data_IF_582906081393
#
_entry.id   IF_582906081393
#
_cell.length_a   1.000
_cell.length_b   1.000
_cell.length_c   1.000
_cell.angle_alpha   90.00
_cell.angle_beta   90.00
_cell.angle_gamma   90.00
#
_symmetry.space_group_name_H-M   'P 1'
#
loop_
_entity.id
_entity.type
_entity.pdbx_description
1 polymer ?
#
# COMPACT_ATOMS: atom_id res chain seq x y z
N UNK A 1 9.81 -4.03 14.71
CA UNK A 1 10.89 -3.57 14.35
C UNK A 1 12.44 -5.23 14.23
N UNK A 2 12.89 -5.36 13.34
CA UNK A 2 13.88 -6.23 13.06
C UNK A 2 14.72 -5.69 13.26
N UNK A 3 15.90 -6.51 13.83
CA UNK A 3 17.42 -5.78 14.24
C UNK A 3 18.06 -7.03 14.20
N UNK A 4 19.12 -6.86 12.80
CA UNK A 4 20.31 -7.63 12.52
C UNK A 4 21.33 -7.38 13.74
N UNK A 5 21.76 -8.14 14.23
CA UNK A 5 23.09 -7.81 15.42
C UNK A 5 24.32 -9.56 15.05
N UNK A 6 25.67 -8.64 14.54
CA UNK A 6 26.45 -9.59 14.57
C UNK A 6 27.27 -9.40 15.92
N UNK A 7 27.50 -10.86 16.60
CA UNK A 7 28.12 -10.89 18.08
C UNK A 7 29.41 -11.60 17.63
N UNK A 8 30.26 -11.35 18.02
CA UNK A 8 31.56 -12.20 18.07
C UNK A 8 31.83 -13.55 18.85
N UNK A 9 30.90 -13.19 19.94
CA UNK A 9 30.96 -13.87 21.10
C UNK A 9 29.12 -14.22 21.79
N UNK A 10 29.02 -14.69 22.98
CA UNK A 10 27.89 -14.61 23.70
C UNK A 10 28.08 -13.11 24.78
N UNK A 11 26.95 -12.87 24.42
CA UNK A 11 26.69 -11.42 24.99
C UNK A 11 25.49 -11.00 25.34
N UNK A 12 24.77 -9.67 25.49
CA UNK A 12 23.83 -9.26 26.21
C UNK A 12 23.62 -7.89 25.26
N UNK A 13 22.46 -7.98 24.77
CA UNK A 13 22.22 -6.58 24.27
C UNK A 13 20.38 -6.07 25.01
N UNK A 14 20.65 -4.43 25.40
CA UNK A 14 19.90 -4.06 25.85
C UNK A 14 19.21 -2.89 25.27
N UNK A 15 18.37 -3.47 24.95
CA UNK A 15 16.95 -2.58 24.14
C UNK A 15 16.17 -2.08 24.94
N UNK A 16 16.41 -0.78 24.92
CA UNK A 16 15.57 0.58 25.46
C UNK A 16 14.39 1.05 24.72
N UNK A 17 13.25 1.31 24.95
CA UNK A 17 12.36 2.03 24.23
C UNK A 17 11.79 3.08 25.30
N UNK A 18 11.13 3.91 25.10
CA UNK A 18 10.06 4.96 26.05
C UNK A 18 9.78 4.13 27.24
N UNK A 19 8.91 2.71 27.18
CA UNK A 19 7.93 2.57 28.05
C UNK A 19 8.73 1.42 28.48
N UNK A 20 10.05 0.57 27.85
CA UNK A 20 10.07 -0.56 28.18
C UNK A 20 11.86 -0.95 27.94
N UNK A 21 12.44 -1.88 28.71
CA UNK A 21 13.72 -2.16 29.04
C UNK A 21 14.14 -3.75 28.84
N UNK A 22 14.67 -4.10 27.90
CA UNK A 22 14.71 -5.67 27.29
C UNK A 22 16.04 -5.90 27.36
N UNK A 23 16.65 -7.08 28.09
CA UNK A 23 18.07 -7.73 27.86
C UNK A 23 17.72 -9.19 26.95
N UNK A 24 18.24 -8.87 25.96
CA UNK A 24 18.15 -10.02 24.95
C UNK A 24 19.65 -10.69 24.78
N UNK A 25 19.93 -11.62 25.04
CA UNK A 25 20.90 -12.98 25.15
C UNK A 25 21.60 -13.10 23.44
N UNK A 26 22.08 -12.50 23.23
CA UNK A 26 22.71 -12.90 21.59
C UNK A 26 23.92 -14.19 21.60
N UNK A 27 24.26 -14.98 20.77
CA UNK A 27 24.74 -16.05 20.52
C UNK A 27 25.85 -15.73 19.58
N UNK A 28 27.24 -16.26 19.43
CA UNK A 28 27.75 -16.16 18.39
C UNK A 28 27.70 -16.52 16.87
N UNK A 29 28.30 -15.43 16.31
CA UNK A 29 27.24 -15.16 15.07
C UNK A 29 26.39 -14.10 14.39
N UNK A 30 25.20 -14.59 13.56
CA UNK A 30 24.20 -13.40 13.43
C UNK A 30 22.53 -13.46 14.11
N UNK A 31 22.22 -12.88 14.98
CA UNK A 31 21.08 -13.09 15.38
C UNK A 31 19.98 -11.82 14.44
N UNK A 32 19.01 -12.44 14.25
CA UNK A 32 17.87 -11.33 14.51
C UNK A 32 16.86 -11.25 15.66
N UNK A 33 16.76 -9.97 15.43
CA UNK A 33 16.13 -9.43 17.20
C UNK A 33 14.63 -9.10 16.69
N UNK A 34 13.48 -9.69 16.76
CA UNK A 34 12.07 -8.87 16.83
C UNK A 34 11.85 -8.13 17.88
N UNK A 35 11.76 -6.78 17.67
CA UNK A 35 11.18 -6.09 18.92
C UNK A 35 9.76 -5.09 18.52
N UNK A 36 8.94 -5.51 19.40
CA UNK A 36 7.81 -5.06 19.35
C UNK A 36 7.72 -3.62 19.93
N UNK A 37 7.42 -2.56 19.22
CA UNK A 37 7.30 -1.13 19.16
C UNK A 37 5.94 -0.65 18.92
N UNK A 38 5.19 -0.45 20.20
CA UNK A 38 4.07 0.84 20.52
C UNK A 38 4.40 2.16 19.07
N UNK A 39 2.96 2.13 19.02
CA UNK A 39 3.14 3.59 18.10
C UNK A 39 3.77 4.81 19.33
N UNK A 40 3.32 4.97 20.92
CA UNK A 40 4.01 5.86 21.72
C UNK A 40 5.11 6.00 21.86
N UNK A 41 5.93 4.73 21.66
CA UNK A 41 7.68 4.65 21.89
C UNK A 41 8.70 4.99 21.03
N UNK A 42 8.01 5.03 20.08
CA UNK A 42 8.83 5.76 19.05
C UNK A 42 9.59 7.03 19.03
N UNK A 43 9.33 7.65 19.71
CA UNK A 43 10.07 9.47 20.67
C UNK A 43 11.65 8.55 20.41
N UNK A 44 11.73 7.49 21.17
CA UNK A 44 13.36 7.68 21.63
C UNK A 44 13.51 5.89 21.59
N UNK A 45 14.79 5.43 21.00
CA UNK A 45 14.96 3.99 20.96
C UNK A 45 16.55 3.96 20.84
N UNK A 46 16.68 3.27 21.71
CA UNK A 46 18.31 3.07 22.23
C UNK A 46 18.54 1.19 22.33
N UNK A 47 19.88 1.17 21.73
CA UNK A 47 20.09 -0.04 21.63
C UNK A 47 22.01 -0.41 22.11
N UNK A 48 22.09 -0.71 23.26
CA UNK A 48 23.14 -0.52 23.77
C UNK A 48 23.94 -2.48 24.17
N UNK A 49 24.90 -2.20 24.05
CA UNK A 49 25.98 -3.93 23.98
C UNK A 49 26.93 -4.19 25.37
N UNK A 50 26.54 -5.02 26.25
CA UNK A 50 27.93 -5.23 27.24
C UNK A 50 29.20 -5.42 26.60
N UNK A 51 29.17 -6.03 25.19
CA UNK A 51 30.39 -6.32 23.92
C UNK A 51 30.68 -4.87 23.11
N UNK A 52 31.34 -4.20 23.33
CA UNK A 52 32.02 -3.22 22.29
C UNK A 52 31.95 -3.86 21.07
N UNK A 53 32.51 -5.09 20.51
CA UNK A 53 33.35 -5.71 19.01
C UNK A 53 32.08 -6.21 18.77
N UNK A 54 30.50 -5.78 19.18
CA UNK A 54 29.36 -6.00 18.63
C UNK A 54 29.41 -5.29 16.99
N UNK A 55 28.69 -5.81 15.92
CA UNK A 55 28.16 -4.99 14.87
C UNK A 55 27.24 -4.82 14.39
N UNK A 56 26.42 -3.93 14.52
CA UNK A 56 25.19 -3.61 13.59
C UNK A 56 25.49 -4.13 12.49
N UNK A 57 24.11 -4.51 11.73
CA UNK A 57 24.30 -4.67 10.40
C UNK A 57 22.58 -4.74 9.91
N UNK A 58 22.70 -3.64 9.81
CA UNK A 58 21.51 -2.73 9.28
C UNK A 58 20.34 -2.96 10.40
N UNK A 59 19.43 -1.70 10.46
CA UNK A 59 18.09 -2.21 11.14
C UNK A 59 16.70 -1.97 9.56
N UNK A 60 16.21 -3.02 10.08
CA UNK A 60 15.03 -3.38 8.94
C UNK A 60 13.77 -2.27 9.73
N UNK A 61 13.37 -1.59 10.32
CA UNK A 61 12.49 -0.75 10.46
C UNK A 61 11.58 -1.07 8.98
N UNK A 62 11.10 -2.21 8.86
CA UNK A 62 9.92 -3.02 8.63
C UNK A 62 8.96 -1.78 9.31
N UNK A 63 8.23 -0.40 8.94
CA UNK A 63 6.76 -0.19 9.03
C UNK A 63 5.91 -1.03 8.73
N UNK A 64 5.82 -2.29 9.76
CA UNK A 64 4.38 -2.91 9.47
C UNK A 64 2.95 -1.74 9.87
N UNK A 65 3.17 -0.52 9.80
CA UNK A 65 2.61 0.53 9.69
C UNK A 65 2.52 1.53 8.73
N UNK A 66 2.88 0.70 7.52
CA UNK A 66 2.69 1.69 6.56
C UNK A 66 1.35 1.50 6.53
N UNK A 67 0.29 2.16 6.29
CA UNK A 67 -1.09 3.06 5.70
C UNK A 67 -1.01 3.12 4.38
N UNK A 68 -1.77 1.94 3.76
CA UNK A 68 -1.84 1.90 2.67
C UNK A 68 -3.30 2.61 2.19
N UNK A 69 -3.42 3.15 0.71
CA UNK A 69 -4.94 3.82 0.62
C UNK A 69 -5.30 2.32 0.08
N UNK A 70 -6.95 2.43 -0.03
CA UNK A 70 -8.02 1.44 -0.49
C UNK A 70 -8.72 1.97 -0.95
N UNK A 71 -8.33 2.18 -2.33
CA UNK A 71 -10.12 2.75 -3.49
C UNK A 71 -10.93 1.77 -3.52
N UNK A 72 -12.14 1.91 -3.30
CA UNK A 72 -13.17 1.21 -3.45
C UNK A 72 -14.41 2.17 -4.25
N UNK A 73 -15.23 1.20 -5.12
CA UNK A 73 -16.22 1.84 -5.55
C UNK A 73 -17.53 1.69 -5.19
N UNK A 74 -17.81 2.37 -4.73
CA UNK A 74 -19.12 2.67 -3.60
C UNK A 74 -20.25 2.76 -4.54
N UNK A 75 -20.43 3.05 -5.58
CA UNK A 75 -21.49 3.39 -6.64
C UNK A 75 -21.24 3.47 -8.17
N UNK A 76 -22.12 2.61 -9.01
CA UNK A 76 -21.62 1.97 -10.08
C UNK A 76 -22.95 2.01 -11.24
N UNK A 77 -22.90 3.57 -12.23
CA UNK A 77 -24.22 3.08 -13.07
C UNK A 77 -23.60 3.98 -14.27
N UNK A 78 -24.16 2.65 -14.81
CA UNK A 78 -24.07 2.61 -16.46
C UNK A 78 -25.63 3.38 -17.39
N UNK A 79 -25.43 4.31 -17.33
CA UNK A 79 -26.33 5.08 -18.53
C UNK A 79 -26.49 5.09 -20.00
N UNK A 80 -26.96 5.63 -20.54
CA UNK A 80 -26.90 5.28 -22.13
C UNK A 80 -25.87 6.14 -22.73
N UNK A 81 -25.19 6.82 -22.31
CA UNK A 81 -24.59 7.73 -22.48
C UNK A 81 -23.63 8.31 -21.50
N UNK A 82 -23.19 7.35 -20.33
CA UNK A 82 -22.23 7.41 -19.12
C UNK A 82 -22.03 6.77 -18.74
N UNK A 83 -20.70 5.90 -18.29
CA UNK A 83 -20.70 5.23 -16.68
C UNK A 83 -20.13 6.22 -15.54
N UNK A 84 -20.67 6.42 -14.60
CA UNK A 84 -20.58 6.92 -13.73
C UNK A 84 -20.64 6.07 -12.87
N UNK A 85 -19.26 7.04 -11.94
CA UNK A 85 -18.86 5.87 -10.42
C UNK A 85 -18.45 6.65 -9.40
N UNK A 86 -18.58 6.29 -8.44
CA UNK A 86 -18.20 7.32 -7.14
C UNK A 86 -17.04 6.27 -6.38
N UNK A 87 -15.88 6.94 -6.65
CA UNK A 87 -14.79 6.23 -5.94
C UNK A 87 -14.36 6.50 -4.55
N UNK A 88 -14.19 5.89 -3.33
CA UNK A 88 -14.02 6.07 -2.12
C UNK A 88 -12.57 5.74 -1.50
N UNK A 89 -11.83 6.34 -1.14
CA UNK A 89 -10.17 5.75 -0.19
C UNK A 89 -11.18 5.41 1.26
N UNK A 90 -10.93 4.26 1.45
CA UNK A 90 -11.72 3.73 2.70
C UNK A 90 -10.40 2.89 3.48
N UNK A 91 -9.23 3.21 2.89
CA UNK A 91 -8.04 3.22 4.02
C UNK A 91 -7.90 4.58 4.31
N UNK A 92 -5.97 4.18 4.95
CA UNK A 92 -5.30 5.29 6.25
C UNK A 92 -4.87 6.25 5.75
N UNK A 93 -4.61 6.02 4.38
CA UNK A 93 -2.87 7.23 3.51
C UNK A 93 -3.86 7.09 2.22
N UNK A 94 -3.01 8.70 1.44
CA UNK A 94 -3.17 9.01 0.32
C UNK A 94 -2.54 8.13 -0.63
N UNK A 95 -3.17 8.08 -1.94
CA UNK A 95 -2.53 7.73 -3.23
C UNK A 95 -1.30 8.16 -3.79
N UNK A 96 -0.47 7.72 -4.05
CA UNK A 96 0.69 8.15 -4.92
C UNK A 96 0.08 8.57 -6.44
N UNK A 97 -0.61 7.59 -7.12
CA UNK A 97 -1.04 7.46 -8.63
C UNK A 97 -2.45 6.94 -7.73
N UNK A 98 -3.25 7.47 -8.94
CA UNK A 98 -4.67 6.66 -8.97
C UNK A 98 -5.21 6.82 -10.64
N UNK A 99 -5.12 5.56 -11.14
CA UNK A 99 -5.71 5.48 -12.85
C UNK A 99 -6.78 4.98 -12.60
N UNK A 100 -7.79 5.10 -13.46
CA UNK A 100 -9.04 3.91 -14.17
C UNK A 100 -8.74 3.71 -15.51
N UNK A 101 -8.78 2.41 -15.86
CA UNK A 101 -8.39 1.61 -16.99
C UNK A 101 -10.07 1.21 -17.49
N UNK A 102 -10.16 1.45 -19.02
CA UNK A 102 -11.08 0.43 -19.04
C UNK A 102 -10.31 -0.95 -19.81
N UNK A 103 -11.10 -1.78 -19.94
CA UNK A 103 -9.82 -3.02 -20.37
C UNK A 103 -10.99 -4.12 -21.27
N UNK A 104 -10.52 -4.55 -22.16
CA UNK A 104 -11.44 -5.21 -23.30
C UNK A 104 -10.15 -6.16 -24.08
N UNK A 105 -10.39 -7.76 -23.64
CA UNK A 105 -9.67 -8.72 -23.90
C UNK A 105 -8.31 -8.61 -23.36
N UNK A 106 -7.99 -7.95 -22.30
CA UNK A 106 -6.30 -7.51 -21.75
C UNK A 106 -5.76 -6.30 -22.59
N UNK A 107 -6.44 -5.51 -22.88
CA UNK A 107 -6.27 -4.48 -23.92
C UNK A 107 -6.43 -2.83 -23.42
N UNK A 108 -6.04 -2.43 -22.85
CA UNK A 108 -7.05 -0.86 -22.51
C UNK A 108 -7.21 0.04 -23.38
N UNK A 109 -8.64 -0.05 -23.89
CA UNK A 109 -9.68 0.56 -24.53
C UNK A 109 -9.55 2.15 -24.11
N UNK A 110 -9.30 2.79 -22.97
CA UNK A 110 -9.71 4.14 -21.86
C UNK A 110 -8.50 3.82 -20.52
N UNK A 111 -7.72 5.06 -21.05
CA UNK A 111 -7.16 6.07 -19.66
C UNK A 111 -7.51 6.74 -19.08
N UNK A 112 -7.69 6.77 -17.87
CA UNK A 112 -7.37 8.04 -17.23
C UNK A 112 -6.72 8.36 -15.44
N UNK A 113 -5.89 9.35 -15.73
CA UNK A 113 -5.53 9.59 -14.28
C UNK A 113 -6.19 10.52 -13.78
N UNK A 114 -6.69 10.05 -12.65
CA UNK A 114 -7.26 10.09 -11.37
C UNK A 114 -6.70 11.28 -10.25
N UNK A 115 -6.94 12.32 -9.68
CA UNK A 115 -6.33 12.68 -8.57
C UNK A 115 -6.61 11.91 -7.48
N UNK A 116 -5.27 12.26 -6.97
CA UNK A 116 -5.15 10.83 -5.94
C UNK A 116 -6.44 11.41 -4.30
N UNK A 117 -6.49 10.50 -3.93
CA UNK A 117 -7.48 10.48 -2.48
C UNK A 117 -7.07 10.66 -1.29
N UNK A 118 -7.03 11.44 -0.75
CA UNK A 118 -6.61 11.63 0.72
C UNK A 118 -7.76 10.30 1.89
N UNK A 119 -7.44 10.20 2.77
CA UNK A 119 -8.27 8.75 3.55
C UNK A 119 -9.88 9.92 3.62
N UNK A 120 -10.45 8.82 3.37
CA UNK A 120 -11.86 9.10 3.36
C UNK A 120 -12.51 10.07 2.57
N UNK A 121 -11.89 10.69 1.37
CA UNK A 121 -12.13 11.30 0.37
C UNK A 121 -12.65 10.41 -0.65
N UNK A 122 -13.74 11.17 -1.25
CA UNK A 122 -14.43 10.48 -2.43
C UNK A 122 -14.70 11.48 -3.76
N UNK A 123 -14.65 10.65 -4.56
CA UNK A 123 -14.23 10.92 -6.22
C UNK A 123 -15.50 10.50 -6.77
N UNK A 124 -16.59 11.79 -7.37
CA UNK A 124 -17.36 11.48 -8.22
C UNK A 124 -16.45 11.17 -9.84
N UNK A 125 -17.05 10.57 -10.38
CA UNK A 125 -16.29 10.32 -12.28
C UNK A 125 -17.31 9.71 -13.29
N UNK A 126 -17.12 10.20 -14.51
CA UNK A 126 -17.51 10.72 -15.79
C UNK A 126 -16.91 9.88 -16.92
N UNK A 127 -17.21 8.80 -17.48
CA UNK A 127 -16.55 8.75 -18.89
C UNK A 127 -17.73 8.75 -19.65
N UNK A 128 -17.53 9.33 -20.63
CA UNK A 128 -18.73 9.38 -22.03
C UNK A 128 -18.56 7.76 -22.69
N UNK A 129 -19.63 7.27 -22.97
CA UNK A 129 -19.60 6.14 -23.93
C UNK A 129 -19.46 6.19 -25.11
N UNK A 130 -19.65 7.81 -25.75
CA UNK A 130 -19.04 7.99 -26.87
C UNK A 130 -17.92 7.83 -27.00
N UNK A 131 -16.87 8.08 -26.20
CA UNK A 131 -15.39 7.69 -26.20
C UNK A 131 -14.98 6.41 -26.60
N UNK A 132 -15.73 5.54 -26.33
CA UNK A 132 -15.51 4.47 -26.07
C UNK A 132 -15.74 3.34 -27.59
N UNK A 133 -17.27 4.32 -28.08
CA UNK A 133 -17.73 3.37 -29.58
C UNK A 133 -16.61 3.93 -30.86
N UNK A 134 -15.52 4.90 -30.43
CA UNK A 134 -14.24 5.00 -31.43
C UNK A 134 -13.60 4.11 -31.91
N UNK A 135 -13.63 2.90 -31.07
CA UNK A 135 -13.31 1.87 -31.46
C UNK A 135 -14.07 0.84 -31.36
N UNK A 136 -15.48 0.52 -32.22
CA UNK A 136 -15.87 -0.28 -33.00
C UNK A 136 -16.62 -1.38 -31.84
N UNK A 137 -16.55 -1.01 -30.52
CA UNK A 137 -16.70 -2.21 -30.13
C UNK A 137 -18.17 -2.86 -29.56
N UNK A 138 -18.31 -3.84 -29.77
CA UNK A 138 -19.85 -4.85 -29.33
C UNK A 138 -19.41 -5.07 -27.72
N UNK A 139 -20.40 -4.63 -27.10
CA UNK A 139 -19.87 -4.10 -25.63
C UNK A 139 -20.01 -5.51 -25.10
N UNK A 140 -19.78 -6.31 -25.25
CA UNK A 140 -20.29 -7.86 -24.24
C UNK A 140 -17.94 -8.02 -24.09
N UNK A 141 -18.24 -7.76 -22.48
CA UNK A 141 -16.67 -8.37 -21.90
C UNK A 141 -15.49 -7.13 -22.18
N UNK A 142 -16.57 -6.27 -21.07
CA UNK A 142 -15.60 -5.22 -20.64
C UNK A 142 -15.30 -4.78 -19.19
N UNK A 143 -13.96 -4.68 -18.23
CA UNK A 143 -13.32 -4.49 -17.31
C UNK A 143 -13.75 -2.98 -17.09
N UNK A 144 -14.60 -2.41 -15.92
CA UNK A 144 -13.45 -1.15 -15.39
C UNK A 144 -12.23 -1.25 -14.10
N UNK A 145 -11.40 -1.17 -14.62
CA UNK A 145 -10.01 -1.63 -13.35
C UNK A 145 -9.37 0.00 -13.08
N UNK A 146 -9.32 -0.47 -11.68
CA UNK A 146 -9.13 1.07 -10.76
C UNK A 146 -7.62 0.65 -10.39
N UNK A 147 -6.66 1.43 -10.62
CA UNK A 147 -5.05 1.14 -10.33
C UNK A 147 -4.82 2.49 -9.63
N UNK A 148 -4.14 1.36 -8.56
CA UNK A 148 -3.73 2.96 -7.24
C UNK A 148 -1.89 2.25 -7.52
N UNK A 149 -1.37 3.24 -6.56
CA UNK A 149 0.14 2.56 -5.87
C UNK A 149 0.52 3.70 -4.40
N UNK A 150 1.44 3.55 -4.35
CA UNK A 150 2.07 4.15 -2.69
C UNK A 150 3.19 3.09 -2.50
N UNK A 151 4.09 4.33 -2.44
CA UNK A 151 5.95 3.49 -1.86
C UNK A 151 5.95 2.27 -2.85
N UNK A 152 6.05 2.89 -4.29
CA UNK A 152 6.69 1.81 -5.37
C UNK A 152 5.57 0.26 -5.21
N UNK A 153 4.65 0.41 -4.03
CA UNK A 153 3.84 -0.76 -4.25
C UNK A 153 2.75 -0.58 -5.74
N UNK A 154 1.77 -1.40 -5.99
CA UNK A 154 0.46 -1.34 -7.25
C UNK A 154 -0.38 -2.26 -6.42
N UNK A 155 -1.66 -1.52 -6.80
CA UNK A 155 -3.09 -2.40 -6.37
C UNK A 155 -3.97 -1.76 -7.19
N UNK A 156 -4.77 -3.19 -7.12
CA UNK A 156 -5.72 -3.09 -8.45
C UNK A 156 -6.85 -3.79 -7.98
N UNK A 157 -8.37 -2.66 -8.51
CA UNK A 157 -9.45 -3.33 -8.32
C UNK A 157 -10.30 -3.77 -9.07
N UNK A 158 -10.56 -4.95 -10.19
CA UNK A 158 -11.64 -5.07 -11.16
C UNK A 158 -13.33 -5.17 -11.14
N UNK A 159 -13.48 -4.96 -11.69
CA UNK A 159 -15.48 -4.68 -12.03
C UNK A 159 -15.87 -5.27 -13.41
N UNK A 160 -16.48 -6.30 -13.81
CA UNK A 160 -16.80 -6.47 -14.77
C UNK A 160 -17.86 -5.63 -15.16
N UNK A 161 -18.06 -5.05 -16.02
CA UNK A 161 -19.12 -4.33 -17.02
C UNK A 161 -19.65 -4.46 -17.92
N UNK A 162 -20.92 -4.43 -18.42
CA UNK A 162 -21.59 -4.80 -19.55
C UNK A 162 -22.32 -3.29 -19.63
N UNK A 163 -21.78 -2.77 -21.06
CA UNK A 163 -22.68 -1.62 -21.17
C UNK A 163 -23.92 -2.27 -22.36
N UNK A 164 -25.09 -1.66 -22.01
CA UNK A 164 -26.17 -1.89 -22.86
C UNK A 164 -26.27 -1.21 -24.00
N UNK A 165 -26.43 -1.50 -25.31
CA UNK A 165 -26.91 -0.82 -26.41
C UNK A 165 -28.01 -0.44 -26.74
#
# INVERSE_FOLDING_TARGET
MNIGVVSPSNSLLNVTTYSDERKIKLFKGYNVIEVKLDRNDITAFSITSDNEDLRHIFSCIIFRYSEFPKIVVNDLKIEKSAIKLKLTNVGNSRSDKLELLIIRHGIPIYRASLKSLEPHEQLDYEIDIETLKQTNIKTNDIVLRIVWSKAYQLFEQDIPIKIKE
#
